data_IF_258378436174
#
_entry.id   IF_258378436174
#
_cell.length_a   1.000
_cell.length_b   1.000
_cell.length_c   1.000
_cell.angle_alpha   90.00
_cell.angle_beta   90.00
_cell.angle_gamma   90.00
#
_symmetry.space_group_name_H-M   'P 1'
#
loop_
_entity.id
_entity.type
_entity.pdbx_description
1 polymer ?
#
# COMPACT_ATOMS: atom_id res chain seq x y z
N UNK A 1 -8.68 2.51 21.84
CA UNK A 1 -8.77 2.34 23.51
C UNK A 1 -7.41 1.06 23.11
N UNK A 2 -6.27 0.74 23.91
CA UNK A 2 -5.16 0.06 23.67
C UNK A 2 -5.67 -1.28 24.25
N UNK A 3 -5.21 -2.41 23.41
CA UNK A 3 -5.50 -4.02 23.43
C UNK A 3 -4.90 -4.36 24.64
N UNK A 4 -4.89 -4.89 25.68
CA UNK A 4 -4.01 -5.15 26.79
C UNK A 4 -3.50 -6.80 26.62
N UNK A 5 -4.36 -7.33 25.43
CA UNK A 5 -4.03 -8.68 25.72
C UNK A 5 -2.75 -8.85 24.24
N UNK A 6 -2.93 -7.59 24.04
CA UNK A 6 -1.74 -7.93 23.09
C UNK A 6 -0.22 -8.41 23.33
N UNK A 7 0.47 -9.18 22.86
CA UNK A 7 1.89 -9.68 23.22
C UNK A 7 2.82 -10.06 22.04
N UNK A 8 4.06 -9.72 22.27
CA UNK A 8 4.90 -10.09 20.93
C UNK A 8 5.11 -9.52 19.88
N UNK A 9 5.24 -9.85 18.79
CA UNK A 9 5.60 -9.28 17.41
C UNK A 9 4.21 -9.39 17.04
N UNK A 10 3.49 -8.17 16.39
CA UNK A 10 2.40 -7.97 15.32
C UNK A 10 2.90 -7.64 13.82
N UNK A 11 2.62 -8.24 12.98
CA UNK A 11 2.57 -8.22 11.23
C UNK A 11 1.41 -6.92 11.38
N UNK A 12 1.47 -5.67 10.69
CA UNK A 12 0.68 -4.92 10.50
C UNK A 12 0.89 -4.02 8.55
N UNK A 13 0.47 -5.12 7.98
CA UNK A 13 0.60 -4.69 6.55
C UNK A 13 -0.60 -5.19 5.74
N UNK A 14 -0.90 -4.44 5.03
CA UNK A 14 -2.36 -4.67 3.52
C UNK A 14 -1.70 -5.85 2.67
N UNK A 15 -2.68 -5.92 1.79
CA UNK A 15 -1.81 -6.51 0.49
C UNK A 15 -0.60 -6.17 -0.09
N UNK A 16 -0.35 -7.04 -0.60
CA UNK A 16 1.21 -6.82 -1.63
C UNK A 16 0.62 -6.61 -2.91
N UNK A 17 1.27 -5.31 -3.66
CA UNK A 17 1.01 -4.77 -5.01
C UNK A 17 2.66 -5.12 -5.72
N UNK A 18 2.64 -5.85 -6.98
CA UNK A 18 4.14 -5.23 -7.48
C UNK A 18 3.87 -3.84 -8.31
N UNK A 19 5.03 -3.02 -8.51
CA UNK A 19 5.47 -2.09 -9.02
C UNK A 19 4.21 -1.96 -10.06
N UNK A 20 4.05 -2.39 -11.56
CA UNK A 20 2.94 -2.52 -12.53
C UNK A 20 2.13 -2.22 -12.11
N UNK A 21 1.25 -2.73 -10.90
CA UNK A 21 0.25 -2.90 -10.85
C UNK A 21 -0.32 -1.36 -9.85
N UNK A 22 0.60 -1.16 -9.26
CA UNK A 22 0.87 0.33 -8.54
C UNK A 22 0.72 1.66 -9.80
N UNK A 23 1.65 1.48 -10.83
CA UNK A 23 1.61 2.55 -11.79
C UNK A 23 0.62 2.07 -12.72
N UNK A 24 0.04 0.91 -12.84
CA UNK A 24 -1.04 0.95 -13.62
C UNK A 24 -2.78 2.14 -12.35
N UNK A 25 -2.63 1.37 -11.78
CA UNK A 25 -3.93 2.19 -11.05
C UNK A 25 -3.43 3.79 -10.80
N UNK A 26 -2.12 4.47 -10.56
CA UNK A 26 -2.31 5.44 -10.40
C UNK A 26 -2.34 5.94 -11.50
N UNK A 27 -1.82 5.61 -13.08
CA UNK A 27 -1.92 5.87 -14.18
C UNK A 27 -3.76 6.19 -14.98
N UNK A 28 -4.58 5.21 -13.87
CA UNK A 28 -5.84 5.23 -14.50
C UNK A 28 -6.31 6.35 -13.48
N UNK A 29 -6.16 6.94 -12.58
CA UNK A 29 -7.18 7.88 -11.48
C UNK A 29 -6.12 9.16 -11.27
N UNK A 30 -4.58 9.25 -12.19
CA UNK A 30 -4.11 10.44 -12.41
C UNK A 30 -3.90 10.49 -13.81
N UNK A 31 -3.77 10.68 -14.70
CA UNK A 31 -3.35 10.69 -15.84
C UNK A 31 -2.10 11.55 -16.55
N UNK A 32 -2.39 12.82 -15.55
CA UNK A 32 -1.81 14.00 -16.03
C UNK A 32 -0.34 13.63 -15.60
N UNK A 33 0.07 12.87 -14.50
CA UNK A 33 1.47 12.55 -13.74
C UNK A 33 2.22 12.29 -14.94
N UNK A 34 3.47 12.48 -14.60
CA UNK A 34 4.29 11.76 -15.53
C UNK A 34 4.75 10.29 -15.00
N UNK A 35 4.60 9.55 -15.64
CA UNK A 35 4.57 7.76 -15.02
C UNK A 35 5.67 7.34 -15.86
N UNK A 36 6.34 6.38 -15.50
CA UNK A 36 7.28 5.39 -16.35
C UNK A 36 6.44 4.48 -16.88
N UNK A 37 7.58 3.90 -17.82
CA UNK A 37 6.73 2.66 -18.82
C UNK A 37 7.26 1.09 -18.72
N UNK A 38 8.11 1.33 -17.56
CA UNK A 38 9.01 0.47 -17.67
C UNK A 38 9.51 0.79 -15.39
N UNK A 39 9.27 -0.56 -15.73
CA UNK A 39 10.04 -0.60 -13.71
C UNK A 39 11.47 -1.03 -13.33
N UNK A 40 12.17 -1.46 -14.27
CA UNK A 40 13.30 -1.27 -14.61
C UNK A 40 13.94 -2.17 -16.13
N UNK A 41 15.20 -1.78 -16.56
CA UNK A 41 15.93 -2.47 -16.99
C UNK A 41 15.74 -4.11 -16.95
N UNK A 42 16.07 -4.40 -15.94
CA UNK A 42 16.34 -5.85 -15.56
C UNK A 42 15.34 -6.41 -14.77
N UNK A 43 14.73 -7.83 -15.46
CA UNK A 43 13.59 -8.48 -14.40
C UNK A 43 14.14 -8.69 -12.87
N UNK A 44 13.40 -8.48 -11.97
CA UNK A 44 13.89 -8.82 -10.81
C UNK A 44 12.89 -9.88 -10.49
N UNK A 45 13.22 -10.38 -8.84
CA UNK A 45 12.18 -11.62 -8.64
C UNK A 45 11.13 -11.03 -8.24
N UNK A 46 10.04 -11.24 -9.22
CA UNK A 46 8.54 -11.40 -8.47
C UNK A 46 7.98 -12.45 -7.74
N UNK A 47 8.42 -12.46 -6.71
CA UNK A 47 7.65 -13.82 -5.60
C UNK A 47 6.59 -13.21 -4.77
N UNK A 48 5.58 -13.79 -5.46
CA UNK A 48 4.00 -13.14 -4.76
C UNK A 48 4.17 -13.94 -3.34
N UNK A 49 3.73 -12.97 -2.53
CA UNK A 49 3.93 -12.85 -1.01
C UNK A 49 2.48 -12.53 -0.35
N UNK A 50 2.26 -13.24 0.85
CA UNK A 50 1.53 -12.78 1.48
C UNK A 50 1.80 -12.39 2.94
N UNK A 51 1.52 -10.96 3.12
CA UNK A 51 1.80 -10.74 5.07
C UNK A 51 0.64 -11.25 5.99
N UNK A 52 1.15 -12.03 6.87
CA UNK A 52 0.25 -13.34 7.70
C UNK A 52 -0.43 -12.14 8.60
N UNK A 53 -1.33 -11.47 8.99
CA UNK A 53 -1.85 -10.20 9.77
C UNK A 53 -3.05 -10.94 10.40
N UNK A 54 -3.11 -12.73 10.75
CA UNK A 54 -4.39 -12.60 11.59
C UNK A 54 -4.22 -12.79 12.91
N UNK A 55 -2.95 -12.80 13.30
CA UNK A 55 -2.69 -12.03 14.60
C UNK A 55 -3.22 -10.86 15.31
N UNK A 56 -2.76 -9.73 14.32
CA UNK A 56 -3.48 -8.39 14.54
C UNK A 56 -4.98 -7.91 14.40
N UNK A 57 -6.06 -8.78 13.51
CA UNK A 57 -7.00 -8.72 13.31
C UNK A 57 -7.81 -9.60 14.47
N UNK A 58 -7.38 -10.64 15.05
CA UNK A 58 -7.95 -11.07 16.14
C UNK A 58 -8.29 -10.26 17.34
N UNK A 59 -6.98 -9.58 17.54
CA UNK A 59 -7.25 -8.23 18.43
C UNK A 59 -8.17 -7.27 18.06
N UNK A 60 -8.60 -7.44 17.65
CA UNK A 60 -10.27 -6.62 16.65
C UNK A 60 -9.66 -5.09 16.06
N UNK A 61 -8.03 -5.26 15.43
CA UNK A 61 -8.02 -4.43 14.60
C UNK A 61 -8.57 -4.23 13.29
N UNK A 62 -8.73 -3.07 12.68
CA UNK A 62 -9.92 -2.59 11.57
C UNK A 62 -9.44 -3.25 10.67
N UNK A 63 -9.83 -3.35 9.61
CA UNK A 63 -9.86 -3.41 7.69
C UNK A 63 -8.48 -2.48 7.92
N UNK A 64 -7.78 -2.89 7.24
CA UNK A 64 -6.39 -1.99 6.53
C UNK A 64 -6.83 -1.57 5.47
N UNK A 65 -6.66 -0.07 5.23
CA UNK A 65 -7.03 0.82 3.65
C UNK A 65 -6.36 -0.11 2.21
N UNK A 66 -7.12 0.11 1.59
CA UNK A 66 -6.63 -0.32 0.40
C UNK A 66 -5.63 0.26 -0.09
N UNK A 67 -4.89 -0.23 -1.61
CA UNK A 67 -3.36 0.41 -1.79
C UNK A 67 -3.53 1.61 -2.53
N UNK A 68 -4.93 1.30 -3.49
CA UNK A 68 -5.72 2.62 -4.49
C UNK A 68 -5.92 3.44 -3.03
N UNK A 69 -6.90 3.55 -2.03
CA UNK A 69 -7.28 4.40 -0.67
C UNK A 69 -5.56 5.15 -0.49
N UNK A 70 -4.62 4.02 0.04
CA UNK A 70 -3.64 4.60 0.68
C UNK A 70 -2.66 5.46 -0.09
N UNK A 71 -2.46 5.05 -1.74
CA UNK A 71 -1.72 6.48 -2.82
C UNK A 71 -2.91 7.44 -2.78
N UNK A 72 -4.36 7.22 -3.14
CA UNK A 72 -5.04 8.58 -3.21
C UNK A 72 -5.17 9.58 -1.96
N UNK A 73 -4.79 9.28 -0.76
CA UNK A 73 -4.86 9.74 0.73
C UNK A 73 -3.74 10.59 0.43
N UNK A 74 -2.22 10.00 -0.20
CA UNK A 74 -0.91 10.85 0.14
C UNK A 74 -1.13 11.92 -1.15
N UNK A 75 -1.33 11.24 -1.96
CA UNK A 75 -1.32 12.40 -3.40
C UNK A 75 -2.24 13.69 -3.22
N UNK A 76 -3.24 13.45 -2.31
CA UNK A 76 -4.27 14.32 -1.91
C UNK A 76 -3.59 15.45 -0.89
N UNK A 77 -3.29 14.72 0.40
CA UNK A 77 -2.46 15.37 1.07
C UNK A 77 -1.34 16.28 0.67
N UNK A 78 -0.26 15.70 -0.45
CA UNK A 78 0.56 16.28 -1.14
C UNK A 78 0.14 17.77 -2.00
N UNK A 79 -0.98 17.69 -3.31
CA UNK A 79 -1.70 18.60 -3.60
C UNK A 79 -2.09 19.68 -2.83
N UNK A 80 -2.83 19.45 -1.43
CA UNK A 80 -3.41 20.50 -0.78
C UNK A 80 -2.48 21.14 0.02
N UNK A 81 -0.96 20.58 0.39
CA UNK A 81 0.16 21.08 0.84
C UNK A 81 0.71 21.59 -0.14
N UNK A 82 0.97 21.71 -1.19
CA UNK A 82 1.30 22.17 -2.51
C UNK A 82 2.68 21.42 -3.14
N UNK A 83 2.79 20.22 -2.30
CA UNK A 83 4.27 19.22 -2.63
C UNK A 83 4.13 18.62 -3.78
N UNK A 84 2.75 18.94 -4.57
CA UNK A 84 2.46 17.43 -5.49
C UNK A 84 1.47 18.45 -6.67
#
# INVERSE_FOLDING_TARGET
MEECKASGRLVCSSSVAHWTQIIEMLKAKYPSYPFENKCSSQEGDNCEHIMETSKIQKLGFPAFKSVPEMFDDCIKSFQEKGFL
#
